data_IF_136593193162
#
_entry.id   IF_136593193162
#
_cell.length_a   1.000
_cell.length_b   1.000
_cell.length_c   1.000
_cell.angle_alpha   90.00
_cell.angle_beta   90.00
_cell.angle_gamma   90.00
#
_symmetry.space_group_name_H-M   'P 1'
#
loop_
_entity.id
_entity.type
_entity.pdbx_description
1 polymer ?
#
# COMPACT_ATOMS: atom_id res chain seq x y z
N UNK A 1 13.54 7.66 6.61
CA UNK A 1 12.51 8.19 8.04
C UNK A 1 12.65 9.96 7.58
N UNK A 2 13.49 10.54 7.93
CA UNK A 2 13.39 12.01 7.28
C UNK A 2 11.86 12.65 7.08
N UNK A 3 11.57 12.07 6.30
CA UNK A 3 10.70 12.64 5.28
C UNK A 3 8.77 12.09 5.92
N UNK A 4 8.82 10.70 6.69
CA UNK A 4 7.82 10.34 7.61
C UNK A 4 7.27 11.72 8.74
N UNK A 5 5.60 12.28 9.04
CA UNK A 5 5.60 13.05 9.77
C UNK A 5 5.87 12.69 10.96
N UNK A 6 6.35 13.28 11.69
CA UNK A 6 6.53 13.74 13.29
C UNK A 6 5.70 12.87 14.31
N UNK A 7 4.72 12.83 14.18
CA UNK A 7 3.83 12.54 14.76
C UNK A 7 3.43 10.74 14.16
N UNK A 8 3.94 10.08 13.16
CA UNK A 8 3.81 9.10 12.56
C UNK A 8 4.75 7.39 12.97
N UNK A 9 4.02 6.42 12.93
CA UNK A 9 4.86 5.80 13.17
C UNK A 9 5.39 4.75 12.53
N UNK A 10 6.34 4.39 11.93
CA UNK A 10 6.79 3.36 10.76
C UNK A 10 6.82 1.63 10.90
N UNK A 11 6.21 1.12 10.30
CA UNK A 11 6.31 -0.11 10.06
C UNK A 11 6.78 -0.73 9.05
N UNK A 12 7.45 -1.42 8.62
CA UNK A 12 8.25 -2.56 7.72
C UNK A 12 8.27 -4.18 7.92
N UNK A 13 6.98 -4.08 6.69
CA UNK A 13 7.07 -5.65 6.38
C UNK A 13 8.27 -6.24 5.97
N UNK A 14 8.89 -6.95 6.40
CA UNK A 14 9.83 -7.85 5.49
C UNK A 14 9.08 -9.04 4.94
N UNK A 15 9.29 -9.13 3.59
CA UNK A 15 9.11 -10.39 3.18
C UNK A 15 10.23 -11.42 2.82
N UNK A 16 10.60 -11.42 3.70
CA UNK A 16 12.63 -12.16 4.15
C UNK A 16 13.37 -11.66 3.52
N UNK A 17 13.52 -10.80 2.92
CA UNK A 17 14.77 -10.25 2.02
C UNK A 17 15.74 -10.42 2.87
N UNK A 18 16.96 -11.06 2.36
CA UNK A 18 18.34 -10.86 2.96
C UNK A 18 19.60 -9.67 3.19
N UNK A 19 18.74 -8.99 2.16
CA UNK A 19 19.69 -7.95 1.51
C UNK A 19 20.12 -6.75 2.44
N UNK A 20 19.41 -6.69 3.98
CA UNK A 20 20.12 -5.75 5.32
C UNK A 20 18.81 -5.05 5.25
N UNK A 21 17.63 -4.84 4.07
CA UNK A 21 16.68 -3.69 4.16
C UNK A 21 16.14 -3.88 5.63
N UNK A 22 15.78 -4.80 6.03
CA UNK A 22 15.66 -4.69 7.32
C UNK A 22 16.13 -4.53 8.56
N UNK A 23 17.34 -4.96 8.43
CA UNK A 23 18.41 -4.11 9.79
C UNK A 23 18.29 -2.48 9.38
N UNK A 24 18.47 -2.40 8.43
CA UNK A 24 18.72 -0.88 7.99
C UNK A 24 17.33 -0.07 8.30
N UNK A 25 16.34 -0.43 8.06
CA UNK A 25 14.66 0.21 8.56
C UNK A 25 14.62 0.03 9.85
N UNK A 26 15.01 -0.76 10.95
CA UNK A 26 14.79 -0.95 12.04
C UNK A 26 16.21 0.02 12.64
N UNK A 27 17.43 0.24 12.32
CA UNK A 27 18.64 1.24 12.84
C UNK A 27 18.21 2.43 12.32
N UNK A 28 17.30 2.98 11.76
CA UNK A 28 15.80 3.91 11.49
C UNK A 28 14.74 4.43 12.40
N UNK A 29 15.21 3.40 12.91
CA UNK A 29 13.73 3.55 14.20
C UNK A 29 12.41 3.10 13.53
N UNK A 30 12.29 1.96 12.30
CA UNK A 30 11.09 1.77 11.96
C UNK A 30 10.88 0.31 12.88
N UNK A 31 10.00 -0.11 13.43
CA UNK A 31 9.29 -1.19 13.70
C UNK A 31 9.30 -2.36 12.74
N UNK A 32 10.03 -3.37 13.24
CA UNK A 32 10.22 -4.41 11.42
C UNK A 32 9.38 -5.87 12.14
N UNK A 33 8.32 -6.00 11.26
CA UNK A 33 7.75 -6.92 10.97
C UNK A 33 8.11 -8.48 9.95
N UNK A 34 8.50 -9.63 10.43
CA UNK A 34 9.21 -10.89 9.73
C UNK A 34 7.63 -11.27 9.10
N UNK A 35 7.41 -11.48 7.92
CA UNK A 35 6.92 -12.24 7.47
C UNK A 35 7.36 -13.22 6.32
N UNK A 36 6.91 -14.66 6.92
CA UNK A 36 7.56 -15.52 6.01
C UNK A 36 6.99 -15.86 4.73
N UNK A 37 5.54 -15.89 4.90
CA UNK A 37 4.77 -16.41 3.37
C UNK A 37 5.15 -14.65 2.72
N UNK A 38 5.98 -15.05 0.98
CA UNK A 38 5.98 -14.36 0.15
C UNK A 38 4.82 -13.49 -0.21
N UNK A 39 4.63 -11.93 -0.58
CA UNK A 39 4.12 -10.83 -1.35
C UNK A 39 3.76 -9.71 -0.57
N UNK A 40 3.32 -8.90 -0.78
CA UNK A 40 2.83 -7.37 -0.47
C UNK A 40 1.70 -7.86 0.59
N UNK A 41 0.75 -8.53 0.30
CA UNK A 41 -0.49 -8.99 0.75
C UNK A 41 -0.32 -9.66 2.58
N UNK A 42 0.65 -10.37 2.41
CA UNK A 42 1.06 -11.14 3.82
C UNK A 42 1.91 -10.52 4.44
N UNK A 43 3.20 -9.22 3.79
CA UNK A 43 3.57 -8.36 4.80
C UNK A 43 2.83 -6.94 5.34
N UNK A 44 1.26 -6.84 3.99
CA UNK A 44 0.46 -5.57 4.68
C UNK A 44 -0.44 -6.59 6.21
N UNK A 45 -0.53 -7.76 6.00
CA UNK A 45 -1.53 -8.32 7.08
C UNK A 45 -0.72 -8.58 8.12
N UNK A 46 0.76 -8.59 8.40
CA UNK A 46 1.79 -8.88 9.59
C UNK A 46 1.61 -7.34 10.14
N UNK A 47 1.88 -6.71 9.11
CA UNK A 47 2.12 -5.26 9.44
C UNK A 47 0.40 -4.92 10.21
N UNK A 48 -0.49 -4.55 9.47
CA UNK A 48 -1.67 -4.20 10.55
C UNK A 48 -2.05 -5.07 11.85
N UNK A 49 -1.47 -6.33 11.93
CA UNK A 49 -1.75 -7.02 13.30
C UNK A 49 -0.74 -6.60 14.44
N UNK A 50 0.49 -6.27 13.51
CA UNK A 50 1.42 -5.72 14.72
C UNK A 50 1.57 -3.93 15.16
N UNK A 51 0.33 -3.39 14.47
CA UNK A 51 -0.46 -1.91 15.02
C UNK A 51 -1.47 -1.80 15.42
N UNK A 52 -1.13 -0.86 16.54
CA UNK A 52 -2.48 -0.45 17.23
C UNK A 52 -2.80 0.23 16.99
N UNK A 53 -2.27 1.17 15.63
CA UNK A 53 -2.76 2.36 15.46
C UNK A 53 -4.09 2.44 14.79
N UNK A 54 -5.34 3.67 15.06
CA UNK A 54 -6.52 3.92 14.48
C UNK A 54 -6.84 3.91 12.89
N UNK A 55 -5.24 4.60 12.48
CA UNK A 55 -5.05 4.37 10.99
C UNK A 55 -3.52 4.19 10.35
N UNK A 56 -3.80 3.20 9.84
CA UNK A 56 -2.93 2.35 8.75
C UNK A 56 -2.38 3.54 7.72
N UNK A 57 -1.41 3.57 7.19
CA UNK A 57 -1.29 3.75 5.37
C UNK A 57 -0.17 2.72 4.91
N UNK A 58 -0.75 2.28 4.23
CA UNK A 58 0.41 1.32 3.08
C UNK A 58 0.95 1.87 1.88
N UNK A 59 2.44 2.07 2.05
CA UNK A 59 3.06 2.57 0.87
C UNK A 59 4.38 1.89 0.59
N UNK A 60 5.24 1.39 -0.44
CA UNK A 60 5.66 0.96 -0.73
C UNK A 60 7.56 1.92 -0.42
N UNK A 61 8.29 1.15 0.05
CA UNK A 61 9.64 1.56 0.67
C UNK A 61 10.95 1.41 -0.24
N UNK A 62 9.88 2.11 -1.79
CA UNK A 62 11.56 2.27 -2.27
C UNK A 62 11.84 3.79 -2.85
N UNK A 63 11.52 4.61 -2.12
CA UNK A 63 11.75 6.29 -2.00
C UNK A 63 11.16 6.41 -3.82
N UNK A 64 10.19 5.78 -4.25
CA UNK A 64 9.56 6.73 -5.22
C UNK A 64 8.02 7.52 -4.26
N UNK A 65 7.66 7.65 -3.48
CA UNK A 65 6.67 8.09 -2.86
C UNK A 65 7.12 8.92 -1.52
N UNK A 66 6.96 10.00 -1.41
CA UNK A 66 6.95 10.78 -0.63
C UNK A 66 5.95 10.72 0.65
N UNK A 67 6.19 9.98 1.71
CA UNK A 67 4.91 9.54 2.71
C UNK A 67 4.56 10.99 3.29
N UNK A 68 4.68 12.35 2.94
CA UNK A 68 4.03 13.14 3.54
C UNK A 68 2.91 13.68 2.59
N UNK A 69 2.75 13.00 1.28
CA UNK A 69 1.84 12.65 0.75
C UNK A 69 0.11 12.14 1.55
N UNK A 70 0.66 11.18 2.17
CA UNK A 70 -0.32 10.38 2.85
C UNK A 70 -1.25 11.19 3.91
N UNK A 71 -0.69 12.18 4.05
CA UNK A 71 -1.45 13.36 4.79
C UNK A 71 -2.64 13.49 4.29
N UNK A 72 -2.41 13.91 2.86
CA UNK A 72 -4.28 14.15 2.59
C UNK A 72 -4.96 12.87 2.11
N UNK A 73 -4.97 11.84 2.43
CA UNK A 73 -5.79 10.19 2.47
C UNK A 73 -6.21 10.32 3.70
N UNK A 74 -5.35 10.78 4.86
CA UNK A 74 -5.69 10.54 6.58
C UNK A 74 -6.81 11.75 6.48
N UNK A 75 -7.12 13.12 5.82
CA UNK A 75 -7.69 13.72 6.23
C UNK A 75 -9.08 13.69 5.51
N UNK A 76 -9.01 12.87 4.91
CA UNK A 76 -10.84 12.31 4.32
C UNK A 76 -11.07 11.35 4.91
N UNK A 77 -10.04 10.27 5.65
CA UNK A 77 -10.45 9.13 6.62
C UNK A 77 -11.41 9.73 7.67
N UNK A 78 -10.22 10.68 8.72
CA UNK A 78 -10.42 11.54 9.84
C UNK A 78 -12.22 11.36 10.13
N UNK A 79 -12.48 12.37 9.39
CA UNK A 79 -14.00 12.58 9.25
C UNK A 79 -14.90 11.54 9.74
N UNK A 80 -14.13 10.39 9.53
CA UNK A 80 -15.52 8.84 9.78
C UNK A 80 -16.36 8.67 8.47
N UNK A 81 -16.24 9.58 7.40
CA UNK A 81 -16.99 9.69 5.89
C UNK A 81 -16.33 8.58 5.02
N UNK A 82 -15.24 7.98 5.65
CA UNK A 82 -14.94 6.88 4.33
C UNK A 82 -13.89 5.97 5.55
N UNK A 83 -14.11 4.64 5.36
CA UNK A 83 -13.40 3.68 6.18
C UNK A 83 -11.75 3.26 5.38
N UNK A 84 -12.01 3.66 4.28
CA UNK A 84 -10.54 3.49 2.82
C UNK A 84 -10.39 4.37 1.95
N UNK A 85 -9.69 4.67 1.81
CA UNK A 85 -9.59 5.69 0.72
C UNK A 85 -7.99 5.32 -0.51
N UNK A 86 -8.63 4.91 -1.38
CA UNK A 86 -6.92 4.32 -2.17
C UNK A 86 -6.47 5.27 -3.38
N UNK A 87 -5.26 5.07 -3.41
CA UNK A 87 -4.28 6.33 -4.20
C UNK A 87 -4.57 5.97 -5.87
N UNK A 88 -5.15 6.63 -6.70
CA UNK A 88 -4.76 6.80 -8.08
C UNK A 88 -4.10 7.30 -8.58
N UNK A 89 -3.25 6.73 -9.47
CA UNK A 89 -1.86 7.49 -10.08
C UNK A 89 -2.61 7.57 -11.51
N UNK A 90 -2.07 8.58 -11.98
CA UNK A 90 -2.55 9.24 -13.29
C UNK A 90 -1.36 9.72 -14.02
N UNK A 91 -1.15 9.13 -15.68
CA UNK A 91 -0.36 9.94 -16.10
C UNK A 91 -0.12 11.65 -16.28
N UNK A 92 1.21 12.24 -15.90
CA UNK A 92 0.68 13.18 -15.90
C UNK A 92 1.06 13.94 -16.96
N UNK A 93 1.60 13.60 -18.39
CA UNK A 93 1.51 14.42 -20.24
C UNK A 93 0.95 13.11 -20.71
N UNK A 94 0.13 13.39 -21.81
CA UNK A 94 0.06 12.51 -23.12
C UNK A 94 1.27 11.61 -23.68
N UNK A 95 1.34 10.27 -23.32
CA UNK A 95 2.16 9.70 -23.98
C UNK A 95 3.03 9.12 -23.00
N UNK A 96 3.10 9.38 -21.49
CA UNK A 96 3.37 9.36 -20.62
C UNK A 96 3.88 7.46 -20.15
N UNK A 97 2.84 7.18 -20.57
CA UNK A 97 2.70 5.91 -20.09
C UNK A 97 2.66 5.19 -21.13
N UNK A 98 2.65 3.93 -21.19
CA UNK A 98 2.11 3.10 -22.64
C UNK A 98 0.85 2.23 -21.91
N UNK A 99 -0.04 2.13 -23.67
CA UNK A 99 -1.53 1.82 -23.34
C UNK A 99 -1.73 0.80 -22.56
N UNK A 100 -0.95 -0.41 -22.61
CA UNK A 100 -1.16 -1.21 -21.31
C UNK A 100 -0.71 -1.09 -20.38
N UNK A 101 0.21 0.17 -19.80
CA UNK A 101 0.32 0.40 -18.62
C UNK A 101 -1.01 1.06 -18.13
N UNK A 102 -1.51 2.11 -19.40
CA UNK A 102 -3.21 2.79 -18.57
C UNK A 102 -4.08 1.80 -18.49
N UNK A 103 -4.25 0.71 -19.10
CA UNK A 103 -5.18 -0.20 -19.00
C UNK A 103 -5.01 -1.08 -17.90
N UNK A 104 -3.93 -1.44 -17.30
CA UNK A 104 -3.06 -1.96 -16.14
C UNK A 104 -3.93 -1.41 -14.42
N UNK A 105 -4.09 0.14 -15.25
CA UNK A 105 -4.59 0.58 -13.92
C UNK A 105 -5.68 1.20 -13.88
N UNK A 106 -6.50 1.08 -15.17
CA UNK A 106 -8.00 1.84 -15.46
C UNK A 106 -8.96 0.87 -14.65
N UNK A 107 -8.34 -0.57 -14.93
CA UNK A 107 -9.45 -1.81 -14.61
C UNK A 107 -9.30 -1.75 -12.75
N UNK A 108 -8.56 -1.42 -12.29
CA UNK A 108 -8.68 -1.78 -10.61
C UNK A 108 -9.21 -0.42 -10.08
N UNK A 109 -8.51 0.65 -11.08
CA UNK A 109 -9.10 1.76 -10.30
C UNK A 109 -11.02 1.94 -10.43
N UNK A 110 -11.84 1.31 -11.90
CA UNK A 110 -13.05 1.27 -12.07
C UNK A 110 -13.36 0.17 -10.83
N UNK A 111 -13.06 -0.98 -10.96
CA UNK A 111 -13.25 -2.09 -9.79
C UNK A 111 -13.80 -1.34 -8.20
N UNK A 112 -12.51 -1.23 -7.69
CA UNK A 112 -12.77 -0.23 -6.51
C UNK A 112 -13.75 0.93 -6.32
N UNK A 113 -13.81 1.22 -7.41
CA UNK A 113 -14.75 2.34 -7.64
C UNK A 113 -16.36 1.93 -7.79
N UNK A 114 -16.61 1.25 -8.64
CA UNK A 114 -17.46 0.38 -8.49
C UNK A 114 -18.17 -0.48 -7.03
N UNK A 115 -16.99 -0.55 -6.10
CA UNK A 115 -17.49 -0.85 -4.84
C UNK A 115 -17.51 0.29 -4.10
N UNK A 116 -17.56 1.37 -4.38
CA UNK A 116 -18.28 2.56 -3.40
C UNK A 116 -17.06 3.11 -2.81
N UNK A 117 -15.73 2.40 -3.03
CA UNK A 117 -14.19 3.16 -2.40
C UNK A 117 -14.05 4.46 -2.32
N UNK A 118 -13.53 5.63 -2.24
CA UNK A 118 -13.10 6.61 -2.64
C UNK A 118 -11.93 6.95 -3.26
N UNK A 119 -10.92 7.54 -4.13
CA UNK A 119 -10.07 7.54 -4.37
C UNK A 119 -9.67 8.96 -4.64
N UNK A 120 -8.32 9.08 -4.27
CA UNK A 120 -7.99 10.33 -4.32
C UNK A 120 -6.67 10.32 -5.33
N UNK A 121 -6.08 11.36 -6.34
CA UNK A 121 -5.73 11.59 -7.02
C UNK A 121 -3.88 11.81 -6.80
N UNK A 122 -3.05 11.09 -7.35
CA UNK A 122 -1.85 11.07 -7.11
C UNK A 122 -0.99 11.22 -8.48
N UNK A 123 0.08 12.13 -8.37
CA UNK A 123 1.04 11.84 -9.11
C UNK A 123 2.30 11.83 -9.12
N UNK A 124 2.79 11.13 -9.65
CA UNK A 124 3.89 9.97 -9.68
C UNK A 124 4.29 9.24 -10.56
N UNK A 125 5.95 8.46 -10.62
CA UNK A 125 6.21 6.92 -10.72
C UNK A 125 5.15 6.14 -10.43
N UNK A 126 4.78 5.33 -11.61
CA UNK A 126 3.87 4.37 -11.17
C UNK A 126 5.01 3.26 -11.57
N UNK A 127 5.30 2.45 -10.39
CA UNK A 127 6.51 1.35 -10.60
C UNK A 127 5.66 -0.21 -11.40
N UNK A 128 4.65 0.13 -11.06
CA UNK A 128 3.40 -0.53 -12.09
C UNK A 128 3.59 0.05 -13.23
N UNK A 129 4.82 -0.82 -13.99
CA UNK A 129 4.75 -0.61 -15.50
C UNK A 129 5.47 -2.42 -16.08
N UNK A 130 5.45 -3.06 -14.76
CA UNK A 130 5.90 -4.73 -15.11
C UNK A 130 5.08 -5.24 -14.99
N UNK A 131 5.04 -6.40 -16.36
CA UNK A 131 3.60 -7.39 -16.68
C UNK A 131 3.27 -8.48 -15.77
N UNK A 132 1.76 -8.41 -15.33
CA UNK A 132 1.00 -9.83 -15.20
C UNK A 132 1.44 -10.40 -13.77
N UNK A 133 2.62 -11.04 -13.66
CA UNK A 133 2.79 -11.50 -12.51
C UNK A 133 2.99 -10.96 -10.62
N UNK A 134 3.40 -9.47 -11.33
CA UNK A 134 3.70 -8.77 -9.62
C UNK A 134 2.42 -8.06 -9.34
N UNK A 135 1.33 -8.00 -10.22
CA UNK A 135 -0.09 -7.35 -10.09
C UNK A 135 -1.03 -8.80 -9.34
N UNK A 136 -0.51 -9.79 -10.17
CA UNK A 136 -1.58 -11.01 -9.56
C UNK A 136 -1.24 -11.24 -8.22
N UNK A 137 -0.05 -11.81 -8.20
CA UNK A 137 0.50 -12.07 -7.04
C UNK A 137 0.70 -11.00 -5.89
N UNK A 138 0.36 -9.73 -5.88
CA UNK A 138 -0.43 -8.78 -5.11
C UNK A 138 -1.62 -9.25 -4.65
N UNK A 139 -2.59 -9.55 -5.53
CA UNK A 139 -4.08 -9.76 -5.65
C UNK A 139 -4.56 -11.07 -4.95
N UNK A 140 -3.43 -11.90 -5.34
CA UNK A 140 -3.50 -13.27 -4.95
C UNK A 140 -2.87 -13.45 -3.34
N UNK A 141 -2.00 -12.70 -3.17
CA UNK A 141 -1.72 -12.04 -1.85
C UNK A 141 -2.60 -11.59 -0.78
N UNK A 142 -3.18 -10.37 -1.11
CA UNK A 142 -3.97 -9.86 -0.16
C UNK A 142 -5.23 -11.09 -0.35
N UNK A 143 -6.16 -11.52 -1.44
CA UNK A 143 -7.33 -12.83 -1.95
C UNK A 143 -6.82 -14.07 -0.28
N UNK A 144 -5.67 -14.04 -0.14
CA UNK A 144 -5.39 -15.49 0.65
C UNK A 144 -5.21 -14.47 2.13
N UNK A 145 -4.57 -13.88 1.94
CA UNK A 145 -4.96 -12.90 3.52
C UNK A 145 -6.50 -12.64 4.14
N UNK A 146 -7.02 -12.32 3.25
CA UNK A 146 -8.83 -11.90 3.08
C UNK A 146 -9.73 -13.15 3.47
N UNK A 147 -8.91 -14.21 2.91
CA UNK A 147 -9.45 -15.32 3.36
C UNK A 147 -9.16 -16.09 5.05
N UNK A 148 -8.10 -15.73 5.05
CA UNK A 148 -7.84 -16.00 6.24
C UNK A 148 -8.21 -15.01 7.77
N UNK A 149 -9.20 -13.99 7.59
CA UNK A 149 -10.22 -13.63 8.23
C UNK A 149 -10.90 -13.93 8.76
N UNK A 150 -11.24 -14.34 9.99
CA UNK A 150 -12.34 -15.06 10.51
C UNK A 150 -13.67 -14.54 9.94
N UNK A 151 -14.66 -14.90 9.24
CA UNK A 151 -16.28 -14.58 9.75
C UNK A 151 -16.71 -13.48 10.62
N UNK A 152 -16.48 -13.90 11.76
CA UNK A 152 -16.48 -13.66 13.12
C UNK A 152 -16.41 -12.05 13.32
N UNK A 153 -15.73 -11.65 12.76
CA UNK A 153 -15.00 -10.32 12.62
C UNK A 153 -15.24 -9.40 12.14
N UNK A 154 -16.35 -9.47 11.68
CA UNK A 154 -17.39 -8.55 10.72
C UNK A 154 -18.60 -8.71 10.66
N UNK A 155 -19.00 -8.87 11.93
CA UNK A 155 -20.39 -8.85 12.84
C UNK A 155 -20.48 -7.73 13.34
#
# INVERSE_FOLDING_TARGET
>A
MERIPPAWRAIAGGNGSTDGSADLASSLGATVVIEIRRGVGAACHAGLLATDAVLTCFYECDASLDPGLLVAFVKQVVPGEDDLVLARCRPQRNGAWPSRARAGHLMPARMVRERGVPQLRRAGKSTVAGAGRGTWSAVEGMHNVLAEVPSEAVA
#
